data_IF_096063421827
#
_entry.id   IF_096063421827
#
_cell.length_a   1.000
_cell.length_b   1.000
_cell.length_c   1.000
_cell.angle_alpha   90.00
_cell.angle_beta   90.00
_cell.angle_gamma   90.00
#
_symmetry.space_group_name_H-M   'P 1'
#
loop_
_entity.id
_entity.type
_entity.pdbx_description
1 polymer ?
2 polymer ?
3 non-polymer ?
4 water ?
#
# COMPACT_ATOMS: atom_id res chain seq x y z
N UNK A 20 8.95 -23.60 -45.53
CA UNK A 20 9.91 -22.52 -45.79
C UNK A 20 10.45 -21.91 -44.49
N UNK A 21 9.58 -21.21 -43.78
CA UNK A 21 9.88 -20.68 -42.46
C UNK A 21 8.68 -20.90 -41.54
N UNK A 22 8.43 -22.15 -41.16
CA UNK A 22 7.25 -22.50 -40.36
C UNK A 22 7.48 -22.35 -38.86
N UNK A 23 7.97 -21.17 -38.48
CA UNK A 23 8.14 -20.77 -37.10
C UNK A 23 7.18 -19.62 -36.83
N UNK A 24 6.04 -19.65 -37.53
CA UNK A 24 5.04 -18.60 -37.44
C UNK A 24 4.13 -18.87 -36.27
N UNK A 25 3.49 -17.81 -35.78
CA UNK A 25 2.50 -17.93 -34.72
C UNK A 25 1.14 -17.50 -35.27
N UNK A 26 0.10 -18.30 -34.99
CA UNK A 26 -1.24 -18.02 -35.52
C UNK A 26 -2.21 -17.43 -34.49
N UNK A 27 -1.85 -16.28 -33.93
CA UNK A 27 -2.76 -15.54 -33.04
C UNK A 27 -3.50 -14.48 -33.86
N UNK A 28 -4.83 -14.50 -33.77
CA UNK A 28 -5.67 -13.69 -34.66
C UNK A 28 -5.44 -12.18 -34.59
N UNK A 29 -5.87 -11.47 -35.62
CA UNK A 29 -5.72 -10.02 -35.71
C UNK A 29 -6.51 -9.31 -34.61
N UNK A 30 -7.62 -9.92 -34.21
CA UNK A 30 -8.54 -9.29 -33.27
C UNK A 30 -8.00 -9.27 -31.84
N UNK A 31 -7.35 -10.36 -31.43
CA UNK A 31 -6.69 -10.38 -30.14
C UNK A 31 -5.50 -9.42 -30.13
N UNK A 32 -4.83 -9.28 -31.27
CA UNK A 32 -3.71 -8.36 -31.38
C UNK A 32 -4.17 -6.91 -31.28
N UNK A 33 -5.32 -6.61 -31.85
CA UNK A 33 -5.94 -5.30 -31.71
C UNK A 33 -6.32 -5.04 -30.27
N UNK A 34 -6.93 -6.04 -29.64
CA UNK A 34 -7.29 -5.97 -28.23
C UNK A 34 -6.09 -5.63 -27.35
N UNK A 35 -5.10 -6.50 -27.37
CA UNK A 35 -3.86 -6.34 -26.62
C UNK A 35 -3.20 -5.00 -26.93
N UNK A 36 -3.23 -4.59 -28.20
CA UNK A 36 -2.67 -3.31 -28.60
C UNK A 36 -3.34 -2.18 -27.85
N UNK A 37 -4.66 -2.13 -27.95
CA UNK A 37 -5.48 -1.18 -27.21
C UNK A 37 -5.07 -1.13 -25.75
N UNK A 38 -5.08 -2.28 -25.10
CA UNK A 38 -4.78 -2.38 -23.68
C UNK A 38 -3.42 -1.79 -23.37
N UNK A 39 -2.42 -2.18 -24.16
CA UNK A 39 -1.07 -1.66 -24.01
C UNK A 39 -1.03 -0.15 -24.13
N UNK A 40 -1.84 0.39 -25.02
CA UNK A 40 -1.85 1.83 -25.23
C UNK A 40 -2.48 2.56 -24.05
N UNK A 41 -3.56 2.02 -23.52
CA UNK A 41 -4.21 2.60 -22.35
C UNK A 41 -3.22 2.60 -21.18
N UNK A 42 -2.66 1.41 -20.94
CA UNK A 42 -1.60 1.23 -19.96
C UNK A 42 -0.49 2.25 -20.17
N UNK A 43 -0.21 2.58 -21.43
CA UNK A 43 0.86 3.49 -21.77
C UNK A 43 0.53 4.93 -21.38
N UNK A 44 -0.65 5.41 -21.75
CA UNK A 44 -1.03 6.78 -21.38
C UNK A 44 -1.05 6.94 -19.87
N UNK A 45 -1.65 5.96 -19.18
CA UNK A 45 -1.77 6.01 -17.73
C UNK A 45 -0.40 5.97 -17.06
N UNK A 46 0.38 4.95 -17.38
CA UNK A 46 1.69 4.78 -16.79
C UNK A 46 2.62 5.96 -17.02
N UNK A 47 2.76 6.36 -18.28
CA UNK A 47 3.66 7.46 -18.61
C UNK A 47 3.24 8.76 -17.93
N UNK A 48 1.97 9.14 -18.10
CA UNK A 48 1.49 10.37 -17.47
C UNK A 48 1.73 10.33 -15.96
N UNK A 49 1.31 9.26 -15.31
CA UNK A 49 1.40 9.16 -13.87
C UNK A 49 2.81 9.20 -13.33
N UNK A 50 3.68 8.40 -13.93
CA UNK A 50 5.06 8.37 -13.49
C UNK A 50 5.74 9.70 -13.70
N UNK A 51 5.63 10.24 -14.92
CA UNK A 51 6.22 11.52 -15.23
C UNK A 51 5.74 12.59 -14.25
N UNK A 52 4.43 12.70 -14.13
CA UNK A 52 3.84 13.74 -13.29
C UNK A 52 4.26 13.61 -11.84
N UNK A 53 4.36 12.38 -11.33
CA UNK A 53 4.81 12.20 -9.95
C UNK A 53 6.27 12.62 -9.80
N UNK A 54 7.15 12.12 -10.66
CA UNK A 54 8.57 12.42 -10.51
C UNK A 54 8.91 13.90 -10.70
N UNK A 55 8.11 14.61 -11.50
CA UNK A 55 8.33 16.04 -11.57
C UNK A 55 7.55 16.82 -10.51
N UNK A 56 6.57 16.18 -9.87
CA UNK A 56 5.84 16.83 -8.79
C UNK A 56 6.65 16.74 -7.49
N UNK A 57 7.44 15.67 -7.35
CA UNK A 57 8.34 15.57 -6.22
C UNK A 57 9.78 15.90 -6.63
N UNK A 58 9.91 16.76 -7.63
CA UNK A 58 11.16 17.43 -7.92
C UNK A 58 11.06 18.84 -7.33
N UNK A 59 10.46 18.93 -6.14
CA UNK A 59 10.26 20.19 -5.45
C UNK A 59 9.89 19.92 -3.99
N UNK A 60 10.54 20.61 -3.06
CA UNK A 60 10.22 20.51 -1.64
C UNK A 60 10.61 21.76 -0.85
N UNK A 65 11.94 15.57 5.98
CA UNK A 65 12.31 14.30 6.62
C UNK A 65 11.23 13.89 7.63
N UNK A 66 10.95 12.60 7.73
CA UNK A 66 11.65 11.55 6.99
C UNK A 66 10.90 11.10 5.74
N UNK A 67 9.68 11.61 5.57
CA UNK A 67 8.86 11.29 4.40
C UNK A 67 9.61 11.59 3.10
N UNK A 68 10.62 12.46 3.20
CA UNK A 68 11.54 12.72 2.09
C UNK A 68 12.13 11.43 1.53
N UNK A 69 12.54 10.51 2.41
CA UNK A 69 13.11 9.24 1.99
C UNK A 69 12.13 8.44 1.12
N UNK A 70 10.89 8.35 1.56
CA UNK A 70 9.87 7.68 0.77
C UNK A 70 9.64 8.45 -0.54
N UNK A 71 9.88 9.75 -0.53
CA UNK A 71 9.78 10.51 -1.77
C UNK A 71 10.86 10.10 -2.75
N UNK A 72 12.10 10.03 -2.30
CA UNK A 72 13.21 9.55 -3.13
C UNK A 72 12.94 8.14 -3.66
N UNK A 73 12.41 7.27 -2.81
CA UNK A 73 12.03 5.92 -3.25
C UNK A 73 10.98 5.97 -4.35
N UNK A 74 9.98 6.81 -4.16
CA UNK A 74 8.93 7.01 -5.17
C UNK A 74 9.52 7.50 -6.48
N UNK A 75 10.42 8.48 -6.38
CA UNK A 75 11.08 9.05 -7.53
C UNK A 75 11.78 7.97 -8.33
N UNK A 76 12.58 7.17 -7.63
CA UNK A 76 13.27 6.05 -8.28
C UNK A 76 12.30 5.08 -8.96
N UNK A 77 11.22 4.76 -8.25
CA UNK A 77 10.18 3.85 -8.76
C UNK A 77 9.62 4.35 -10.09
N UNK A 78 9.09 5.57 -10.06
CA UNK A 78 8.51 6.21 -11.23
C UNK A 78 9.50 6.27 -12.39
N UNK A 79 10.76 6.56 -12.09
CA UNK A 79 11.80 6.55 -13.12
C UNK A 79 11.88 5.18 -13.78
N UNK A 80 11.99 4.14 -12.95
CA UNK A 80 12.05 2.75 -13.45
C UNK A 80 10.88 2.41 -14.36
N UNK A 81 9.67 2.55 -13.83
CA UNK A 81 8.45 2.25 -14.58
C UNK A 81 8.40 3.02 -15.90
N UNK A 82 8.75 4.31 -15.85
CA UNK A 82 8.80 5.13 -17.05
C UNK A 82 9.73 4.52 -18.09
N UNK A 83 10.91 4.09 -17.65
CA UNK A 83 11.86 3.48 -18.58
C UNK A 83 11.40 2.12 -19.13
N UNK A 84 10.70 1.33 -18.32
CA UNK A 84 10.08 0.11 -18.83
C UNK A 84 9.15 0.45 -19.97
N UNK A 85 8.25 1.41 -19.73
CA UNK A 85 7.28 1.84 -20.75
C UNK A 85 7.93 2.37 -22.03
N UNK A 86 9.00 3.15 -21.88
CA UNK A 86 9.61 3.80 -23.02
C UNK A 86 10.48 2.82 -23.82
N UNK A 87 11.25 1.99 -23.12
CA UNK A 87 12.18 1.11 -23.81
C UNK A 87 11.56 -0.23 -24.24
N UNK A 88 10.88 -0.91 -23.33
CA UNK A 88 10.39 -2.25 -23.61
C UNK A 88 9.18 -2.26 -24.53
N UNK A 89 8.17 -1.49 -24.17
CA UNK A 89 6.89 -1.50 -24.88
C UNK A 89 6.95 -1.46 -26.40
N UNK A 90 7.55 -0.40 -26.99
CA UNK A 90 7.35 -0.20 -28.43
C UNK A 90 7.93 -1.34 -29.26
N UNK A 91 9.17 -1.69 -28.99
CA UNK A 91 9.85 -2.75 -29.73
C UNK A 91 9.13 -4.08 -29.58
N UNK A 92 8.81 -4.45 -28.34
CA UNK A 92 8.16 -5.73 -28.11
C UNK A 92 6.77 -5.74 -28.73
N UNK A 93 6.09 -4.59 -28.71
CA UNK A 93 4.77 -4.49 -29.30
C UNK A 93 4.86 -4.82 -30.78
N UNK A 94 5.97 -4.43 -31.40
CA UNK A 94 6.16 -4.71 -32.81
C UNK A 94 6.63 -6.14 -33.07
N UNK A 95 7.79 -6.48 -32.53
CA UNK A 95 8.42 -7.74 -32.87
C UNK A 95 7.85 -8.93 -32.13
N UNK A 96 7.34 -8.69 -30.93
CA UNK A 96 6.89 -9.80 -30.08
C UNK A 96 5.39 -10.07 -30.16
N UNK A 97 4.60 -9.09 -30.61
CA UNK A 97 3.16 -9.35 -30.74
C UNK A 97 2.61 -9.18 -32.16
N UNK A 98 3.29 -8.43 -33.03
CA UNK A 98 2.83 -8.30 -34.42
C UNK A 98 3.64 -9.11 -35.44
N UNK A 99 4.89 -8.73 -35.68
CA UNK A 99 5.71 -9.47 -36.64
C UNK A 99 6.75 -10.33 -35.90
N UNK A 100 6.42 -11.60 -35.69
CA UNK A 100 7.23 -12.46 -34.82
C UNK A 100 8.60 -12.84 -35.37
N UNK A 101 8.77 -12.75 -36.69
CA UNK A 101 10.03 -13.10 -37.35
C UNK A 101 10.11 -12.43 -38.72
N UNK A 102 11.31 -11.96 -39.10
CA UNK A 102 12.58 -12.10 -38.37
C UNK A 102 12.80 -10.99 -37.35
N UNK A 103 13.90 -11.07 -36.60
CA UNK A 103 14.27 -10.01 -35.68
C UNK A 103 14.77 -8.78 -36.43
N UNK A 104 14.14 -7.65 -36.16
CA UNK A 104 14.32 -6.45 -36.98
C UNK A 104 15.42 -5.49 -36.51
N UNK A 105 15.99 -5.70 -35.34
CA UNK A 105 16.87 -4.70 -34.76
C UNK A 105 18.34 -5.13 -34.60
N UNK A 106 18.72 -6.24 -35.21
CA UNK A 106 20.10 -6.70 -35.15
C UNK A 106 20.49 -7.27 -33.79
N UNK A 107 21.73 -7.75 -33.70
CA UNK A 107 22.22 -8.43 -32.50
C UNK A 107 22.22 -7.51 -31.28
N UNK A 108 22.84 -6.34 -31.45
CA UNK A 108 22.91 -5.34 -30.39
C UNK A 108 21.50 -4.95 -29.95
N UNK A 109 20.59 -4.89 -30.92
CA UNK A 109 19.18 -4.66 -30.63
C UNK A 109 18.67 -5.71 -29.68
N UNK A 110 18.94 -6.98 -30.02
CA UNK A 110 18.46 -8.13 -29.25
C UNK A 110 18.97 -8.17 -27.80
N UNK A 111 20.29 -8.31 -27.66
CA UNK A 111 20.94 -8.38 -26.35
C UNK A 111 20.66 -7.12 -25.53
N UNK A 112 20.72 -5.96 -26.19
CA UNK A 112 20.47 -4.69 -25.55
C UNK A 112 19.07 -4.59 -24.97
N UNK A 113 18.09 -4.93 -25.80
CA UNK A 113 16.70 -4.97 -25.35
C UNK A 113 16.58 -5.82 -24.11
N UNK A 114 17.03 -7.07 -24.20
CA UNK A 114 16.83 -7.99 -23.08
C UNK A 114 17.55 -7.57 -21.79
N UNK A 115 18.75 -7.02 -21.95
CA UNK A 115 19.48 -6.46 -20.82
C UNK A 115 18.69 -5.33 -20.17
N UNK A 116 18.16 -4.42 -20.99
CA UNK A 116 17.39 -3.30 -20.47
C UNK A 116 16.12 -3.75 -19.74
N UNK A 117 15.35 -4.61 -20.39
CA UNK A 117 14.23 -5.30 -19.75
C UNK A 117 14.59 -5.79 -18.35
N UNK A 118 15.61 -6.64 -18.29
CA UNK A 118 16.05 -7.22 -17.02
C UNK A 118 16.41 -6.17 -15.98
N UNK A 119 17.29 -5.25 -16.35
CA UNK A 119 17.75 -4.17 -15.47
C UNK A 119 16.58 -3.42 -14.84
N UNK A 120 15.70 -2.90 -15.69
CA UNK A 120 14.55 -2.14 -15.21
C UNK A 120 13.59 -2.95 -14.32
N UNK A 121 13.40 -4.24 -14.62
CA UNK A 121 12.52 -5.04 -13.78
C UNK A 121 13.12 -5.33 -12.39
N UNK A 122 14.42 -5.62 -12.36
CA UNK A 122 15.11 -5.74 -11.08
C UNK A 122 14.93 -4.45 -10.31
N UNK A 123 15.09 -3.34 -11.01
CA UNK A 123 14.92 -2.03 -10.41
C UNK A 123 13.55 -1.84 -9.76
N UNK A 124 12.46 -2.03 -10.52
CA UNK A 124 11.13 -1.84 -9.96
C UNK A 124 10.83 -2.81 -8.80
N UNK A 125 11.33 -4.04 -8.89
CA UNK A 125 11.16 -5.00 -7.80
C UNK A 125 11.88 -4.57 -6.51
N UNK A 126 13.19 -4.40 -6.60
CA UNK A 126 14.01 -3.95 -5.47
C UNK A 126 13.48 -2.65 -4.87
N UNK A 127 12.99 -1.75 -5.71
CA UNK A 127 12.41 -0.50 -5.23
C UNK A 127 11.12 -0.71 -4.45
N UNK A 128 10.18 -1.45 -5.02
CA UNK A 128 8.94 -1.75 -4.29
C UNK A 128 9.25 -2.36 -2.93
N UNK A 129 10.16 -3.33 -2.91
CA UNK A 129 10.60 -3.93 -1.66
C UNK A 129 11.14 -2.89 -0.68
N UNK A 130 12.14 -2.14 -1.11
CA UNK A 130 12.80 -1.16 -0.26
C UNK A 130 11.81 -0.17 0.31
N UNK A 131 10.78 0.14 -0.46
CA UNK A 131 9.77 1.08 -0.02
C UNK A 131 8.88 0.44 1.04
N UNK A 132 8.62 -0.87 0.89
CA UNK A 132 7.83 -1.59 1.87
C UNK A 132 8.61 -1.72 3.18
N UNK A 133 9.93 -1.79 3.06
CA UNK A 133 10.83 -1.89 4.20
C UNK A 133 10.88 -0.56 4.95
N UNK A 134 11.10 0.51 4.20
CA UNK A 134 11.12 1.84 4.79
C UNK A 134 9.79 2.17 5.48
N UNK A 135 8.68 1.88 4.80
CA UNK A 135 7.36 2.12 5.41
C UNK A 135 7.14 1.25 6.63
N UNK A 136 7.55 -0.01 6.54
CA UNK A 136 7.51 -0.88 7.70
C UNK A 136 8.22 -0.22 8.86
N UNK A 137 9.45 0.24 8.63
CA UNK A 137 10.23 0.87 9.68
C UNK A 137 9.52 2.07 10.29
N UNK A 138 9.07 2.98 9.42
CA UNK A 138 8.43 4.22 9.87
C UNK A 138 7.21 3.95 10.75
N UNK A 139 6.37 3.02 10.31
CA UNK A 139 5.11 2.78 11.00
C UNK A 139 5.25 1.87 12.23
N UNK A 140 6.10 0.86 12.13
CA UNK A 140 6.19 -0.15 13.17
C UNK A 140 7.26 0.14 14.23
N UNK A 141 8.33 0.80 13.81
CA UNK A 141 9.38 1.22 14.75
C UNK A 141 9.66 2.70 14.56
N UNK A 142 8.68 3.56 14.91
CA UNK A 142 8.77 5.00 14.66
C UNK A 142 10.00 5.61 15.30
N UNK A 143 10.10 5.55 16.62
CA UNK A 143 11.27 6.10 17.27
C UNK A 143 12.51 5.28 16.95
N UNK A 144 12.44 3.99 17.28
CA UNK A 144 13.52 3.04 17.04
C UNK A 144 14.16 3.21 15.67
N UNK A 145 13.40 2.90 14.63
CA UNK A 145 13.95 2.95 13.29
C UNK A 145 13.83 4.33 12.67
N UNK A 146 12.59 4.77 12.45
CA UNK A 146 12.31 5.95 11.63
C UNK A 146 13.14 7.19 11.99
N UNK A 147 12.79 7.85 13.09
CA UNK A 147 13.39 9.15 13.41
C UNK A 147 14.92 9.10 13.53
N UNK A 148 15.44 8.02 14.11
CA UNK A 148 16.86 7.95 14.41
C UNK A 148 17.67 7.36 13.28
N UNK A 149 17.47 6.07 13.02
CA UNK A 149 18.30 5.35 12.06
C UNK A 149 18.06 5.79 10.61
N UNK A 150 16.79 5.88 10.21
CA UNK A 150 16.45 6.24 8.84
C UNK A 150 16.62 7.74 8.56
N UNK A 151 17.58 8.06 7.70
CA UNK A 151 17.84 9.43 7.28
C UNK A 151 18.78 9.42 6.08
N UNK A 152 18.70 10.47 5.27
CA UNK A 152 19.63 10.64 4.15
C UNK A 152 21.05 10.67 4.69
N UNK A 153 21.98 10.04 3.98
CA UNK A 153 21.75 9.50 2.65
C UNK A 153 21.23 8.06 2.61
N UNK A 154 19.95 7.91 2.26
CA UNK A 154 19.40 6.65 1.79
C UNK A 154 19.40 6.77 0.28
N UNK A 155 20.10 7.80 -0.18
CA UNK A 155 20.33 8.00 -1.60
C UNK A 155 21.29 6.93 -2.06
N UNK A 156 22.20 6.57 -1.16
CA UNK A 156 23.19 5.53 -1.41
C UNK A 156 22.51 4.17 -1.58
N UNK A 157 21.41 3.97 -0.87
CA UNK A 157 20.64 2.74 -0.99
C UNK A 157 20.03 2.62 -2.38
N UNK A 158 19.36 3.68 -2.82
CA UNK A 158 18.78 3.71 -4.16
C UNK A 158 19.85 3.51 -5.25
N UNK A 159 21.00 4.15 -5.05
CA UNK A 159 22.16 3.97 -5.91
C UNK A 159 22.54 2.49 -6.02
N UNK A 160 22.70 1.86 -4.87
CA UNK A 160 23.06 0.45 -4.82
C UNK A 160 22.01 -0.41 -5.51
N UNK A 161 20.73 -0.05 -5.34
CA UNK A 161 19.64 -0.74 -6.02
C UNK A 161 19.82 -0.73 -7.54
N UNK A 162 20.05 0.46 -8.09
CA UNK A 162 20.28 0.57 -9.52
C UNK A 162 21.50 -0.22 -9.98
N UNK A 163 22.58 -0.14 -9.20
CA UNK A 163 23.78 -0.92 -9.49
C UNK A 163 23.50 -2.43 -9.57
N UNK A 164 22.77 -2.93 -8.57
CA UNK A 164 22.37 -4.34 -8.53
C UNK A 164 21.51 -4.71 -9.72
N UNK A 165 20.66 -3.77 -10.13
CA UNK A 165 19.85 -3.97 -11.32
C UNK A 165 20.73 -4.19 -12.55
N UNK A 166 21.71 -3.31 -12.73
CA UNK A 166 22.65 -3.41 -13.86
C UNK A 166 23.45 -4.72 -13.87
N UNK A 167 24.10 -5.01 -12.74
CA UNK A 167 24.95 -6.19 -12.64
C UNK A 167 24.15 -7.49 -12.79
N UNK A 168 22.96 -7.53 -12.20
CA UNK A 168 22.10 -8.71 -12.31
C UNK A 168 21.57 -8.86 -13.73
N UNK A 169 21.46 -7.74 -14.44
CA UNK A 169 21.00 -7.79 -15.83
C UNK A 169 22.13 -8.20 -16.79
N UNK A 170 23.37 -8.03 -16.35
CA UNK A 170 24.53 -8.43 -17.15
C UNK A 170 24.44 -9.79 -17.89
N UNK A 171 24.01 -10.87 -17.19
CA UNK A 171 23.91 -12.17 -17.87
C UNK A 171 23.10 -12.15 -19.18
N UNK A 172 21.99 -11.40 -19.21
CA UNK A 172 21.14 -11.32 -20.39
C UNK A 172 21.85 -10.92 -21.67
N UNK A 173 23.07 -10.40 -21.52
CA UNK A 173 23.87 -9.97 -22.66
C UNK A 173 24.60 -11.15 -23.28
N UNK A 174 24.76 -12.22 -22.52
CA UNK A 174 25.46 -13.40 -23.02
C UNK A 174 24.47 -14.48 -23.41
N UNK A 175 23.39 -14.59 -22.66
CA UNK A 175 22.39 -15.65 -22.86
C UNK A 175 21.54 -15.40 -24.10
N UNK A 176 20.97 -14.20 -24.20
CA UNK A 176 20.19 -13.83 -25.37
C UNK A 176 21.08 -13.67 -26.60
N UNK A 177 20.51 -13.74 -27.80
CA UNK A 177 21.29 -13.52 -29.01
C UNK A 177 20.53 -13.71 -30.31
N UNK A 178 21.24 -13.66 -31.43
CA UNK A 178 20.62 -13.88 -32.74
C UNK A 178 20.93 -15.26 -33.32
N UNK A 179 19.89 -15.88 -33.87
CA UNK A 179 19.99 -17.27 -34.32
C UNK A 179 19.14 -17.48 -35.57
N UNK A 180 19.66 -18.25 -36.52
CA UNK A 180 18.92 -18.52 -37.74
C UNK A 180 18.16 -19.83 -37.62
N UNK A 181 16.85 -19.75 -37.51
CA UNK A 181 16.03 -20.92 -37.22
C UNK A 181 15.14 -21.38 -38.37
N UNK A 182 15.31 -20.77 -39.54
CA UNK A 182 14.54 -21.15 -40.72
C UNK A 182 14.82 -22.62 -41.05
N UNK A 183 13.86 -23.27 -41.70
CA UNK A 183 13.91 -24.70 -42.00
C UNK A 183 15.28 -25.11 -42.54
N UNK A 184 15.76 -24.35 -43.50
CA UNK A 184 17.10 -24.55 -44.03
C UNK A 184 18.12 -24.09 -43.01
N UNK A 185 17.85 -22.95 -42.37
CA UNK A 185 18.81 -22.33 -41.49
C UNK A 185 19.72 -21.42 -42.30
N UNK A 186 19.24 -21.02 -43.48
CA UNK A 186 19.98 -20.10 -44.35
C UNK A 186 19.12 -18.92 -44.80
N UNK A 187 17.80 -19.09 -44.77
CA UNK A 187 16.89 -18.06 -45.26
C UNK A 187 16.81 -16.86 -44.30
N UNK A 188 16.89 -15.64 -44.86
CA UNK A 188 16.87 -14.36 -44.15
C UNK A 188 15.67 -14.12 -43.21
N UNK A 189 14.51 -14.71 -43.53
CA UNK A 189 13.30 -14.46 -42.76
C UNK A 189 13.14 -15.32 -41.52
N UNK A 190 14.20 -16.03 -41.15
CA UNK A 190 14.15 -16.91 -40.01
C UNK A 190 15.13 -16.51 -38.93
N UNK A 191 15.61 -15.28 -39.03
CA UNK A 191 16.57 -14.73 -38.07
C UNK A 191 15.86 -14.20 -36.83
N UNK A 192 15.91 -14.95 -35.73
CA UNK A 192 15.20 -14.57 -34.50
C UNK A 192 16.10 -14.27 -33.30
N UNK A 193 15.54 -13.54 -32.34
CA UNK A 193 16.22 -13.25 -31.09
C UNK A 193 15.79 -14.25 -30.04
N UNK A 194 16.74 -15.00 -29.52
CA UNK A 194 16.43 -16.16 -28.68
C UNK A 194 17.66 -16.51 -27.83
N UNK A 195 17.47 -17.28 -26.75
CA UNK A 195 18.62 -17.72 -25.97
C UNK A 195 19.54 -18.62 -26.80
N UNK A 196 20.79 -18.19 -26.96
CA UNK A 196 21.74 -18.87 -27.85
C UNK A 196 22.63 -19.87 -27.12
N UNK A 197 22.86 -19.64 -25.84
CA UNK A 197 23.72 -20.52 -25.04
C UNK A 197 23.01 -21.86 -24.81
N UNK A 198 23.77 -22.86 -24.37
CA UNK A 198 23.24 -24.18 -24.04
C UNK A 198 22.03 -24.07 -23.12
N UNK A 199 21.01 -24.88 -23.40
CA UNK A 199 19.78 -24.85 -22.62
C UNK A 199 20.01 -25.28 -21.17
N UNK A 200 21.17 -25.87 -20.91
CA UNK A 200 21.55 -26.25 -19.55
C UNK A 200 21.75 -25.01 -18.68
N UNK A 201 22.22 -23.93 -19.29
CA UNK A 201 22.53 -22.70 -18.55
C UNK A 201 21.32 -21.79 -18.47
N UNK A 202 20.51 -21.82 -19.53
CA UNK A 202 19.31 -21.00 -19.62
C UNK A 202 18.45 -21.16 -18.38
N UNK A 203 18.33 -22.42 -17.94
CA UNK A 203 17.60 -22.74 -16.72
C UNK A 203 18.18 -21.98 -15.51
N UNK A 204 19.50 -22.06 -15.33
CA UNK A 204 20.22 -21.36 -14.28
C UNK A 204 19.88 -19.87 -14.29
N UNK A 205 20.24 -19.20 -15.39
CA UNK A 205 19.97 -17.78 -15.58
C UNK A 205 18.53 -17.39 -15.19
N UNK A 206 17.54 -17.96 -15.85
CA UNK A 206 16.19 -17.48 -15.60
C UNK A 206 15.63 -17.89 -14.23
N UNK A 207 16.19 -18.94 -13.64
CA UNK A 207 15.78 -19.30 -12.29
C UNK A 207 16.29 -18.26 -11.32
N UNK A 208 17.55 -17.88 -11.48
CA UNK A 208 18.16 -16.83 -10.68
C UNK A 208 17.32 -15.58 -10.78
N UNK A 209 17.09 -15.14 -12.02
CA UNK A 209 16.22 -14.01 -12.28
C UNK A 209 14.84 -14.14 -11.61
N UNK A 210 14.29 -15.34 -11.61
CA UNK A 210 12.99 -15.57 -10.98
C UNK A 210 13.05 -15.28 -9.50
N UNK A 211 14.09 -15.80 -8.84
CA UNK A 211 14.25 -15.61 -7.40
C UNK A 211 14.52 -14.15 -7.02
N UNK A 212 15.56 -13.58 -7.62
CA UNK A 212 15.97 -12.21 -7.30
C UNK A 212 14.91 -11.16 -7.69
N UNK A 213 14.24 -11.38 -8.81
CA UNK A 213 13.28 -10.37 -9.30
C UNK A 213 11.85 -10.63 -8.87
N UNK A 214 11.58 -11.78 -8.25
CA UNK A 214 10.22 -12.06 -7.82
C UNK A 214 10.11 -12.67 -6.43
N UNK A 215 10.70 -13.85 -6.23
CA UNK A 215 10.47 -14.59 -4.99
C UNK A 215 10.85 -13.84 -3.70
N UNK A 216 12.14 -13.55 -3.51
CA UNK A 216 12.57 -12.79 -2.34
C UNK A 216 11.77 -11.48 -2.18
N UNK A 217 11.76 -10.63 -3.24
CA UNK A 217 10.95 -9.41 -3.14
C UNK A 217 9.50 -9.68 -2.74
N UNK A 218 8.80 -10.57 -3.45
CA UNK A 218 7.39 -10.85 -3.15
C UNK A 218 7.16 -11.33 -1.72
N UNK A 219 8.07 -12.15 -1.19
CA UNK A 219 7.98 -12.57 0.20
C UNK A 219 8.08 -11.37 1.15
N UNK A 220 9.09 -10.53 0.92
CA UNK A 220 9.26 -9.30 1.69
C UNK A 220 8.00 -8.40 1.68
N UNK A 221 7.57 -7.96 0.48
CA UNK A 221 6.32 -7.21 0.33
C UNK A 221 5.19 -7.85 1.14
N UNK A 222 4.99 -9.13 0.90
CA UNK A 222 3.90 -9.90 1.51
C UNK A 222 3.91 -9.77 3.03
N UNK A 223 4.90 -10.38 3.68
CA UNK A 223 4.91 -10.40 5.14
C UNK A 223 4.95 -8.99 5.74
N UNK A 224 5.79 -8.11 5.19
CA UNK A 224 5.91 -6.76 5.75
C UNK A 224 4.59 -6.01 5.73
N UNK A 225 4.02 -5.88 4.55
CA UNK A 225 2.78 -5.14 4.42
C UNK A 225 1.66 -5.77 5.22
N UNK A 226 1.68 -7.09 5.32
CA UNK A 226 0.69 -7.76 6.15
C UNK A 226 0.82 -7.27 7.59
N UNK A 227 2.06 -7.24 8.08
CA UNK A 227 2.35 -6.79 9.45
C UNK A 227 1.93 -5.34 9.68
N UNK A 228 2.17 -4.51 8.67
CA UNK A 228 1.72 -3.13 8.68
C UNK A 228 0.23 -3.10 8.90
N UNK A 229 -0.48 -3.78 7.99
CA UNK A 229 -1.93 -3.78 7.97
C UNK A 229 -2.51 -4.19 9.32
N UNK A 230 -2.00 -5.28 9.87
CA UNK A 230 -2.47 -5.72 11.16
C UNK A 230 -2.18 -4.70 12.27
N UNK A 231 -0.99 -4.10 12.23
CA UNK A 231 -0.64 -3.06 13.22
C UNK A 231 -1.58 -1.87 13.14
N UNK A 232 -1.97 -1.49 11.93
CA UNK A 232 -2.84 -0.34 11.74
C UNK A 232 -4.28 -0.64 12.13
N UNK A 233 -4.73 -1.86 11.84
CA UNK A 233 -6.09 -2.27 12.19
C UNK A 233 -6.23 -2.37 13.70
N UNK A 234 -5.11 -2.64 14.37
CA UNK A 234 -5.10 -2.81 15.82
C UNK A 234 -4.91 -1.49 16.58
N UNK A 235 -4.61 -0.43 15.84
CA UNK A 235 -4.44 0.90 16.43
C UNK A 235 -5.75 1.67 16.63
N UNK A 236 -5.96 2.11 17.87
CA UNK A 236 -7.16 2.84 18.27
C UNK A 236 -7.16 4.29 17.76
N UNK A 237 -8.03 4.58 16.80
CA UNK A 237 -8.17 5.94 16.23
C UNK A 237 -8.82 6.94 17.19
N UNK A 238 -8.69 6.67 18.49
CA UNK A 238 -9.35 7.41 19.55
C UNK A 238 -9.18 8.94 19.50
N UNK A 239 -7.96 9.40 19.23
CA UNK A 239 -7.67 10.84 19.24
C UNK A 239 -8.35 11.59 18.08
N UNK A 240 -8.19 11.09 16.86
CA UNK A 240 -8.79 11.73 15.69
C UNK A 240 -10.32 11.65 15.75
N UNK A 241 -10.82 10.76 16.61
CA UNK A 241 -12.24 10.57 16.82
C UNK A 241 -12.81 11.66 17.70
N UNK A 242 -12.10 11.97 18.79
CA UNK A 242 -12.55 12.96 19.78
C UNK A 242 -12.42 14.38 19.27
N UNK A 243 -11.43 14.62 18.41
CA UNK A 243 -11.23 15.93 17.85
C UNK A 243 -12.43 16.40 17.03
N UNK A 244 -13.22 15.44 16.54
CA UNK A 244 -14.46 15.75 15.86
C UNK A 244 -15.57 16.08 16.86
N UNK A 245 -15.91 15.07 17.68
CA UNK A 245 -16.97 15.18 18.67
C UNK A 245 -16.78 16.35 19.63
N UNK A 246 -15.58 16.44 20.17
CA UNK A 246 -15.31 17.33 21.30
C UNK A 246 -14.77 18.68 20.87
N UNK A 247 -14.22 18.76 19.66
CA UNK A 247 -13.72 20.01 19.13
C UNK A 247 -12.51 20.54 19.88
N UNK A 248 -12.23 21.82 19.69
CA UNK A 248 -11.08 22.46 20.33
C UNK A 248 -11.31 23.95 20.55
N UNK A 249 -11.33 24.35 21.82
CA UNK A 249 -11.50 25.74 22.19
C UNK A 249 -10.53 26.07 23.32
N UNK A 250 -9.56 26.92 23.03
CA UNK A 250 -8.54 27.26 24.01
C UNK A 250 -8.83 28.56 24.76
N UNK A 251 -10.12 28.85 24.94
CA UNK A 251 -10.57 29.88 25.86
C UNK A 251 -11.78 29.28 26.57
N UNK A 252 -11.80 29.37 27.90
CA UNK A 252 -12.86 28.77 28.73
C UNK A 252 -14.28 29.06 28.23
N UNK A 253 -15.11 28.01 28.18
CA UNK A 253 -16.50 28.16 27.76
C UNK A 253 -17.49 27.32 28.58
N UNK A 254 -18.73 27.27 28.10
CA UNK A 254 -19.76 26.46 28.73
C UNK A 254 -20.11 25.33 27.78
N UNK A 255 -20.29 24.11 28.30
CA UNK A 255 -20.64 22.99 27.44
C UNK A 255 -22.15 22.80 27.28
N UNK A 256 -22.55 21.59 26.86
CA UNK A 256 -23.96 21.29 26.63
C UNK A 256 -24.82 21.55 27.87
N UNK A 257 -24.46 20.93 28.98
CA UNK A 257 -25.20 21.08 30.23
C UNK A 257 -24.73 22.28 31.05
N UNK A 258 -23.99 23.18 30.41
CA UNK A 258 -23.60 24.45 31.03
C UNK A 258 -22.59 24.37 32.16
N UNK A 259 -21.50 23.63 31.93
CA UNK A 259 -20.40 23.58 32.90
C UNK A 259 -19.16 24.22 32.28
N UNK A 260 -18.12 24.39 33.08
CA UNK A 260 -16.93 25.10 32.60
C UNK A 260 -15.85 24.21 31.97
N UNK A 261 -15.62 24.44 30.68
CA UNK A 261 -14.78 23.57 29.87
C UNK A 261 -13.71 24.39 29.15
N UNK A 262 -12.57 23.77 28.89
CA UNK A 262 -11.58 24.34 27.98
C UNK A 262 -10.88 23.22 27.20
N UNK A 263 -10.03 23.59 26.25
CA UNK A 263 -9.31 22.61 25.45
C UNK A 263 -10.21 21.64 24.71
N UNK A 264 -9.70 20.44 24.46
CA UNK A 264 -10.47 19.39 23.80
C UNK A 264 -11.54 18.85 24.76
N UNK A 265 -12.61 19.63 24.93
CA UNK A 265 -13.72 19.30 25.80
C UNK A 265 -13.37 18.83 27.21
N UNK A 266 -12.32 19.40 27.78
CA UNK A 266 -11.91 19.06 29.13
C UNK A 266 -12.72 19.83 30.16
N UNK A 267 -13.64 19.14 30.82
CA UNK A 267 -14.39 19.76 31.89
C UNK A 267 -13.49 19.96 33.10
N UNK A 268 -13.56 21.15 33.68
CA UNK A 268 -12.86 21.42 34.93
C UNK A 268 -13.73 22.31 35.80
N UNK A 269 -13.62 22.14 37.11
CA UNK A 269 -14.35 22.94 38.10
C UNK A 269 -15.80 23.22 37.69
N UNK A 270 -16.56 22.16 37.49
CA UNK A 270 -17.92 22.26 36.93
C UNK A 270 -18.86 23.16 37.74
N UNK A 271 -18.51 23.42 39.00
CA UNK A 271 -19.28 24.32 39.83
C UNK A 271 -19.24 25.74 39.27
N UNK A 272 -20.35 26.47 39.39
CA UNK A 272 -20.36 27.90 39.04
C UNK A 272 -19.53 28.67 40.06
N UNK A 273 -18.87 29.75 39.64
CA UNK A 273 -18.87 30.20 38.26
C UNK A 273 -17.45 30.46 37.76
N UNK A 274 -17.32 31.48 36.92
CA UNK A 274 -16.12 31.72 36.11
C UNK A 274 -14.77 31.80 36.84
N UNK A 275 -14.78 31.71 38.18
CA UNK A 275 -13.56 31.91 38.95
C UNK A 275 -12.74 30.67 39.31
N UNK A 276 -13.34 29.75 40.06
CA UNK A 276 -12.67 28.48 40.38
C UNK A 276 -12.38 27.70 39.10
N UNK A 277 -13.19 27.96 38.08
CA UNK A 277 -12.93 27.45 36.75
C UNK A 277 -11.56 27.92 36.27
N UNK A 278 -11.28 29.21 36.46
CA UNK A 278 -10.00 29.79 36.05
C UNK A 278 -8.86 29.38 36.99
N UNK A 279 -9.19 29.12 38.25
CA UNK A 279 -8.21 28.65 39.20
C UNK A 279 -7.81 27.21 38.89
N UNK A 280 -8.81 26.38 38.63
CA UNK A 280 -8.58 24.98 38.33
C UNK A 280 -7.77 24.78 37.04
N UNK A 281 -7.50 25.87 36.33
CA UNK A 281 -6.64 25.82 35.15
C UNK A 281 -5.19 25.48 35.52
N UNK A 282 -4.91 24.20 35.67
CA UNK A 282 -3.57 23.73 36.04
C UNK A 282 -3.15 22.53 35.21
N UNK A 283 -1.88 22.50 34.81
CA UNK A 283 -0.92 23.54 35.21
C UNK A 283 -0.86 24.69 34.22
N UNK A 287 1.09 27.71 35.94
CA UNK A 287 0.92 28.96 35.19
C UNK A 287 -0.45 29.59 35.44
N UNK A 288 -0.47 30.93 35.50
CA UNK A 288 -1.72 31.69 35.50
C UNK A 288 -2.33 31.77 34.11
N UNK A 289 -3.27 30.88 33.82
CA UNK A 289 -3.91 30.80 32.52
C UNK A 289 -4.59 32.10 32.10
N UNK A 290 -5.23 32.74 33.06
CA UNK A 290 -6.03 33.93 32.81
C UNK A 290 -7.16 33.64 31.83
N UNK A 291 -7.63 32.40 31.84
CA UNK A 291 -8.75 31.98 31.03
C UNK A 291 -8.41 31.39 29.67
N UNK A 292 -7.17 31.59 29.24
CA UNK A 292 -6.76 31.17 27.91
C UNK A 292 -5.55 30.26 27.97
N UNK A 293 -5.49 29.28 27.07
CA UNK A 293 -4.34 28.39 26.99
C UNK A 293 -3.75 28.32 25.57
N UNK A 294 -2.53 27.77 25.47
CA UNK A 294 -1.85 27.65 24.19
C UNK A 294 -2.24 26.32 23.54
N UNK A 295 -1.85 26.14 22.28
CA UNK A 295 -2.23 24.94 21.54
C UNK A 295 -1.59 23.68 22.11
N UNK A 296 -0.28 23.71 22.34
CA UNK A 296 0.45 22.55 22.83
C UNK A 296 -0.02 22.15 24.23
N UNK A 297 -0.59 23.11 24.96
CA UNK A 297 -1.12 22.86 26.31
C UNK A 297 -2.49 22.20 26.27
N UNK A 298 -3.30 22.60 25.29
CA UNK A 298 -4.62 22.00 25.11
C UNK A 298 -4.48 20.55 24.67
N UNK A 299 -3.41 20.26 23.94
CA UNK A 299 -3.12 18.92 23.46
C UNK A 299 -2.57 18.03 24.57
N UNK A 300 -1.58 18.53 25.30
CA UNK A 300 -0.98 17.78 26.41
C UNK A 300 -2.02 17.50 27.48
N UNK A 301 -3.01 18.38 27.57
CA UNK A 301 -4.13 18.23 28.47
C UNK A 301 -4.99 17.09 27.97
N UNK A 302 -5.25 17.12 26.66
CA UNK A 302 -6.04 16.11 25.96
C UNK A 302 -5.42 14.72 26.09
N UNK A 303 -4.09 14.65 26.08
CA UNK A 303 -3.38 13.40 26.25
C UNK A 303 -3.59 12.79 27.64
N UNK A 304 -3.51 13.64 28.66
CA UNK A 304 -3.78 13.22 30.02
C UNK A 304 -5.21 12.69 30.18
N UNK A 305 -6.17 13.41 29.59
CA UNK A 305 -7.58 13.04 29.71
C UNK A 305 -7.85 11.67 29.09
N UNK A 306 -7.32 11.45 27.89
CA UNK A 306 -7.47 10.17 27.20
C UNK A 306 -6.76 9.07 27.99
N UNK A 307 -5.63 9.41 28.58
CA UNK A 307 -4.87 8.46 29.39
C UNK A 307 -5.64 8.05 30.65
N UNK A 308 -6.26 9.02 31.32
CA UNK A 308 -7.03 8.75 32.53
C UNK A 308 -8.29 7.96 32.24
N UNK A 309 -8.75 8.02 30.99
CA UNK A 309 -9.93 7.30 30.54
C UNK A 309 -9.64 5.80 30.42
N UNK A 310 -8.62 5.47 29.64
CA UNK A 310 -8.18 4.08 29.51
C UNK A 310 -7.81 3.50 30.87
N UNK A 311 -7.07 4.26 31.66
CA UNK A 311 -6.71 3.85 33.02
C UNK A 311 -7.96 3.63 33.86
N UNK A 312 -8.99 4.42 33.61
CA UNK A 312 -10.27 4.22 34.25
C UNK A 312 -10.90 2.92 33.80
N UNK A 313 -10.81 2.65 32.50
CA UNK A 313 -11.31 1.41 31.91
C UNK A 313 -10.66 0.19 32.54
N UNK A 314 -9.33 0.21 32.63
CA UNK A 314 -8.58 -0.97 33.04
C UNK A 314 -8.54 -1.22 34.55
N UNK A 315 -9.05 -0.27 35.33
CA UNK A 315 -9.13 -0.46 36.78
C UNK A 315 -10.55 -0.82 37.19
N UNK A 316 -11.47 -0.73 36.24
CA UNK A 316 -12.89 -1.00 36.51
C UNK A 316 -13.30 -2.41 36.12
N UNK A 317 -13.89 -3.14 37.05
CA UNK A 317 -14.17 -4.57 36.88
C UNK A 317 -15.29 -4.87 35.87
N UNK A 318 -16.23 -3.93 35.73
CA UNK A 318 -17.33 -4.12 34.79
C UNK A 318 -16.89 -3.80 33.35
N UNK A 319 -16.07 -2.76 33.22
CA UNK A 319 -15.69 -2.23 31.91
C UNK A 319 -14.44 -2.87 31.30
N UNK A 320 -13.59 -3.48 32.11
CA UNK A 320 -12.33 -4.05 31.59
C UNK A 320 -12.52 -5.25 30.65
N UNK A 321 -13.24 -6.29 31.10
CA UNK A 321 -13.27 -7.48 30.23
C UNK A 321 -14.03 -7.24 28.94
N UNK A 322 -14.92 -6.24 28.96
CA UNK A 322 -15.62 -5.82 27.76
C UNK A 322 -14.65 -5.14 26.82
N UNK A 323 -13.83 -4.26 27.39
CA UNK A 323 -12.80 -3.57 26.64
C UNK A 323 -11.83 -4.56 26.01
N UNK A 324 -11.50 -5.61 26.77
CA UNK A 324 -10.50 -6.58 26.35
C UNK A 324 -10.94 -7.33 25.11
N UNK A 325 -12.22 -7.71 25.07
CA UNK A 325 -12.73 -8.56 24.00
C UNK A 325 -12.98 -7.77 22.72
N UNK A 326 -13.25 -6.47 22.87
CA UNK A 326 -13.51 -5.61 21.72
C UNK A 326 -12.32 -5.55 20.76
N UNK A 327 -12.50 -4.86 19.63
CA UNK A 327 -11.44 -4.75 18.64
C UNK A 327 -10.58 -3.50 18.80
N UNK A 328 -10.85 -2.48 17.98
CA UNK A 328 -10.05 -1.26 18.02
C UNK A 328 -10.93 -0.07 17.75
N UNK A 329 -12.00 -0.32 17.00
CA UNK A 329 -12.97 0.72 16.70
C UNK A 329 -13.97 0.83 17.83
N UNK A 330 -14.61 -0.29 18.16
CA UNK A 330 -15.54 -0.29 19.28
C UNK A 330 -14.76 -0.17 20.59
N UNK A 331 -13.45 -0.39 20.49
CA UNK A 331 -12.55 -0.15 21.60
C UNK A 331 -12.37 1.35 21.82
N UNK A 332 -12.30 2.09 20.72
CA UNK A 332 -12.28 3.55 20.78
C UNK A 332 -13.64 4.07 21.23
N UNK A 333 -14.71 3.47 20.69
CA UNK A 333 -16.09 3.86 21.00
C UNK A 333 -16.37 3.90 22.50
N UNK A 334 -15.87 2.90 23.22
CA UNK A 334 -16.00 2.88 24.68
C UNK A 334 -15.27 4.07 25.28
N UNK A 335 -13.97 4.17 24.99
CA UNK A 335 -13.15 5.24 25.52
C UNK A 335 -13.80 6.59 25.33
N UNK A 336 -14.46 6.78 24.19
CA UNK A 336 -15.25 7.98 23.97
C UNK A 336 -16.26 8.19 25.10
N UNK A 337 -17.07 7.16 25.35
CA UNK A 337 -18.08 7.23 26.39
C UNK A 337 -17.47 7.46 27.78
N UNK A 338 -16.42 6.72 28.10
CA UNK A 338 -15.72 6.92 29.38
C UNK A 338 -15.15 8.32 29.48
N UNK A 339 -14.62 8.82 28.37
CA UNK A 339 -14.14 10.18 28.32
C UNK A 339 -15.29 11.16 28.60
N UNK A 340 -16.44 10.93 27.98
CA UNK A 340 -17.56 11.85 28.13
C UNK A 340 -18.23 11.80 29.51
N UNK A 341 -18.19 10.64 30.17
CA UNK A 341 -18.98 10.44 31.40
C UNK A 341 -18.26 9.76 32.58
N UNK A 342 -16.98 9.43 32.42
CA UNK A 342 -16.24 8.78 33.49
C UNK A 342 -16.56 7.30 33.63
N UNK A 343 -15.67 6.56 34.30
CA UNK A 343 -15.85 5.13 34.49
C UNK A 343 -17.12 4.79 35.29
N UNK A 344 -17.56 5.72 36.13
CA UNK A 344 -18.73 5.52 36.98
C UNK A 344 -20.03 5.46 36.19
N UNK A 345 -20.22 6.41 35.28
CA UNK A 345 -21.41 6.44 34.46
C UNK A 345 -21.48 5.30 33.47
N UNK A 346 -20.37 5.04 32.77
CA UNK A 346 -20.33 4.00 31.74
C UNK A 346 -20.54 2.59 32.31
N UNK A 347 -20.13 2.38 33.55
CA UNK A 347 -20.36 1.10 34.21
C UNK A 347 -21.80 1.01 34.72
N UNK A 348 -22.56 2.08 34.52
CA UNK A 348 -23.97 2.09 34.86
C UNK A 348 -24.84 1.55 33.74
N UNK A 349 -24.21 1.23 32.62
CA UNK A 349 -24.90 0.61 31.49
C UNK A 349 -24.74 -0.90 31.50
N UNK A 350 -25.21 -1.50 32.58
CA UNK A 350 -24.97 -2.91 32.87
C UNK A 350 -25.25 -3.87 31.72
N UNK A 351 -26.48 -3.90 31.24
CA UNK A 351 -26.86 -4.89 30.22
C UNK A 351 -26.27 -4.61 28.86
N UNK A 352 -26.12 -3.34 28.52
CA UNK A 352 -25.48 -2.96 27.28
C UNK A 352 -24.07 -3.53 27.23
N UNK A 353 -23.36 -3.42 28.35
CA UNK A 353 -22.05 -4.01 28.51
C UNK A 353 -22.10 -5.53 28.32
N UNK A 354 -23.10 -6.15 28.93
CA UNK A 354 -23.24 -7.60 28.88
C UNK A 354 -23.38 -8.07 27.45
N UNK A 355 -24.02 -7.26 26.61
CA UNK A 355 -24.24 -7.64 25.22
C UNK A 355 -23.05 -7.31 24.35
N UNK A 356 -22.42 -6.18 24.63
CA UNK A 356 -21.23 -5.75 23.90
C UNK A 356 -20.12 -6.78 24.05
N UNK A 357 -20.03 -7.37 25.23
CA UNK A 357 -19.06 -8.41 25.51
C UNK A 357 -19.42 -9.67 24.72
N UNK A 358 -20.72 -9.84 24.43
CA UNK A 358 -21.21 -11.01 23.74
C UNK A 358 -21.34 -10.79 22.23
N UNK A 359 -20.78 -9.69 21.75
CA UNK A 359 -20.82 -9.35 20.33
C UNK A 359 -22.25 -9.18 19.80
N UNK A 360 -23.17 -8.79 20.67
CA UNK A 360 -24.53 -8.50 20.24
C UNK A 360 -24.62 -7.02 19.83
N UNK A 361 -23.90 -6.65 18.77
CA UNK A 361 -23.84 -5.27 18.31
C UNK A 361 -25.22 -4.72 18.02
N UNK A 362 -26.02 -5.53 17.35
CA UNK A 362 -27.41 -5.21 17.03
C UNK A 362 -28.20 -4.83 18.27
N UNK A 363 -28.46 -5.80 19.13
CA UNK A 363 -29.35 -5.62 20.27
C UNK A 363 -28.81 -4.68 21.34
N UNK A 364 -27.49 -4.56 21.42
CA UNK A 364 -26.88 -3.65 22.39
C UNK A 364 -27.03 -2.18 21.95
N UNK A 365 -27.05 -1.96 20.64
CA UNK A 365 -27.25 -0.62 20.11
C UNK A 365 -28.63 -0.09 20.47
N UNK A 366 -29.63 -0.97 20.40
CA UNK A 366 -31.00 -0.63 20.72
C UNK A 366 -31.14 -0.32 22.21
N UNK A 367 -30.38 -1.04 23.02
CA UNK A 367 -30.38 -0.84 24.47
C UNK A 367 -29.89 0.56 24.81
N UNK A 368 -28.72 0.91 24.30
CA UNK A 368 -28.13 2.22 24.52
C UNK A 368 -29.03 3.35 24.04
N UNK A 369 -29.78 3.09 22.97
CA UNK A 369 -30.64 4.11 22.39
C UNK A 369 -31.86 4.36 23.25
N UNK A 370 -32.12 3.44 24.18
CA UNK A 370 -33.22 3.60 25.12
C UNK A 370 -32.97 4.84 25.95
N UNK A 371 -33.95 5.20 26.77
CA UNK A 371 -33.79 6.30 27.70
C UNK A 371 -32.50 5.70 28.22
N UNK A 372 -31.41 6.47 28.11
CA UNK A 372 -30.11 6.00 28.54
C UNK A 372 -29.75 7.30 29.26
N UNK A 373 -30.67 8.26 29.20
CA UNK A 373 -30.49 9.61 29.75
C UNK A 373 -29.31 10.33 29.10
N UNK A 374 -28.46 9.56 28.43
CA UNK A 374 -27.31 10.07 27.71
C UNK A 374 -27.74 10.29 26.24
N UNK A 375 -29.05 10.24 26.04
CA UNK A 375 -29.68 10.89 24.90
C UNK A 375 -30.22 12.27 25.32
N UNK A 376 -29.44 12.93 26.17
CA UNK A 376 -29.56 14.36 26.42
C UNK A 376 -28.66 15.06 25.40
N UNK A 377 -27.73 14.28 24.84
CA UNK A 377 -26.94 14.68 23.68
C UNK A 377 -27.02 13.57 22.62
N UNK A 378 -28.13 13.51 21.86
CA UNK A 378 -28.46 12.42 20.93
C UNK A 378 -27.50 12.31 19.76
N UNK A 379 -27.10 13.44 19.18
CA UNK A 379 -26.18 13.46 18.05
C UNK A 379 -24.89 12.70 18.36
N UNK A 380 -24.25 13.09 19.44
CA UNK A 380 -23.00 12.48 19.85
C UNK A 380 -23.25 11.02 20.21
N UNK A 381 -24.45 10.74 20.69
CA UNK A 381 -24.82 9.38 21.04
C UNK A 381 -25.08 8.55 19.79
N UNK A 382 -25.85 9.10 18.85
CA UNK A 382 -26.12 8.44 17.57
C UNK A 382 -24.81 8.10 16.87
N UNK A 383 -23.85 9.01 16.97
CA UNK A 383 -22.57 8.85 16.31
C UNK A 383 -21.78 7.70 16.92
N UNK A 384 -21.88 7.55 18.23
CA UNK A 384 -21.14 6.52 18.97
C UNK A 384 -21.78 5.14 18.79
N UNK A 385 -23.10 5.10 18.71
CA UNK A 385 -23.79 3.82 18.57
C UNK A 385 -23.68 3.20 17.18
N UNK A 386 -23.69 4.03 16.14
CA UNK A 386 -23.52 3.50 14.79
C UNK A 386 -22.05 3.18 14.50
N UNK A 387 -21.20 3.45 15.48
CA UNK A 387 -19.79 3.06 15.39
C UNK A 387 -19.62 1.72 16.08
N UNK A 388 -20.13 1.66 17.32
CA UNK A 388 -20.24 0.42 18.06
C UNK A 388 -20.88 -0.68 17.21
N UNK A 389 -21.90 -0.30 16.45
CA UNK A 389 -22.72 -1.25 15.73
C UNK A 389 -22.05 -1.80 14.48
N UNK A 390 -21.41 -0.92 13.73
CA UNK A 390 -20.87 -1.30 12.42
C UNK A 390 -19.38 -1.64 12.51
N UNK A 391 -18.73 -1.18 13.57
CA UNK A 391 -17.30 -1.33 13.70
C UNK A 391 -16.56 -0.62 12.58
N UNK A 392 -17.15 0.44 12.03
CA UNK A 392 -16.47 1.23 11.00
C UNK A 392 -16.62 2.74 11.25
N UNK A 393 -15.89 3.53 10.47
CA UNK A 393 -15.83 4.98 10.70
C UNK A 393 -16.78 5.80 9.85
N UNK A 394 -17.86 5.17 9.38
CA UNK A 394 -18.81 5.81 8.48
C UNK A 394 -19.46 7.06 9.10
N UNK A 395 -19.52 7.09 10.43
CA UNK A 395 -20.19 8.16 11.16
C UNK A 395 -19.45 9.50 11.08
N UNK A 396 -18.13 9.44 11.05
CA UNK A 396 -17.29 10.61 11.26
C UNK A 396 -16.92 11.40 10.02
N UNK A 397 -17.79 11.39 9.01
CA UNK A 397 -17.56 12.13 7.80
C UNK A 397 -16.39 11.61 6.98
N UNK A 398 -16.11 12.29 5.87
CA UNK A 398 -15.06 11.86 4.96
C UNK A 398 -13.72 12.54 5.25
N UNK A 399 -13.57 13.03 6.48
CA UNK A 399 -12.31 13.59 6.92
C UNK A 399 -11.36 12.49 7.32
N UNK A 400 -10.07 12.81 7.34
CA UNK A 400 -9.03 11.81 7.59
C UNK A 400 -9.01 11.25 9.02
N UNK A 401 -10.14 10.70 9.46
CA UNK A 401 -10.15 9.81 10.60
C UNK A 401 -10.07 8.41 9.99
N UNK A 402 -10.25 8.39 8.67
CA UNK A 402 -10.18 7.19 7.83
C UNK A 402 -8.73 6.85 7.47
N UNK A 403 -7.79 7.60 8.05
CA UNK A 403 -6.38 7.44 7.74
C UNK A 403 -5.89 6.02 7.96
N UNK A 404 -6.31 5.42 9.08
CA UNK A 404 -5.86 4.07 9.43
C UNK A 404 -6.41 3.02 8.48
N UNK A 405 -7.72 3.07 8.24
CA UNK A 405 -8.40 2.14 7.35
C UNK A 405 -7.81 2.18 5.94
N UNK A 406 -7.63 3.38 5.42
CA UNK A 406 -6.99 3.56 4.12
C UNK A 406 -5.55 3.04 4.14
N UNK A 407 -4.86 3.21 5.27
CA UNK A 407 -3.53 2.66 5.40
C UNK A 407 -3.57 1.17 5.16
N UNK A 408 -4.57 0.54 5.77
CA UNK A 408 -4.76 -0.89 5.65
C UNK A 408 -5.01 -1.30 4.19
N UNK A 409 -6.04 -0.71 3.60
CA UNK A 409 -6.43 -1.03 2.24
C UNK A 409 -5.29 -0.81 1.25
N UNK A 410 -4.58 0.30 1.37
CA UNK A 410 -3.42 0.57 0.53
C UNK A 410 -2.35 -0.52 0.69
N UNK A 411 -2.09 -0.90 1.93
CA UNK A 411 -1.11 -1.96 2.19
C UNK A 411 -1.53 -3.32 1.60
N UNK A 412 -2.84 -3.54 1.46
CA UNK A 412 -3.33 -4.76 0.79
C UNK A 412 -3.14 -4.65 -0.72
N UNK A 413 -3.54 -3.48 -1.23
CA UNK A 413 -3.40 -3.16 -2.63
C UNK A 413 -1.98 -3.40 -3.12
N UNK A 414 -0.99 -2.99 -2.34
CA UNK A 414 0.40 -3.17 -2.73
C UNK A 414 0.72 -4.62 -3.05
N UNK A 415 0.47 -5.51 -2.09
CA UNK A 415 0.80 -6.91 -2.29
C UNK A 415 0.00 -7.53 -3.45
N UNK A 416 -1.32 -7.32 -3.43
CA UNK A 416 -2.17 -7.83 -4.51
C UNK A 416 -1.65 -7.39 -5.87
N UNK A 417 -1.41 -6.10 -6.02
CA UNK A 417 -0.98 -5.52 -7.28
C UNK A 417 0.34 -6.13 -7.74
N UNK A 418 1.35 -6.11 -6.89
CA UNK A 418 2.65 -6.64 -7.27
C UNK A 418 2.60 -8.11 -7.69
N UNK A 419 2.01 -8.96 -6.84
CA UNK A 419 1.99 -10.39 -7.13
C UNK A 419 1.14 -10.75 -8.35
N UNK A 420 -0.06 -10.17 -8.44
CA UNK A 420 -0.90 -10.37 -9.61
C UNK A 420 -0.16 -9.97 -10.89
N UNK A 421 0.47 -8.80 -10.85
CA UNK A 421 1.10 -8.25 -12.05
C UNK A 421 2.33 -9.05 -12.50
N UNK A 422 3.12 -9.54 -11.56
CA UNK A 422 4.40 -10.15 -11.94
C UNK A 422 4.46 -11.67 -11.89
N UNK A 423 3.52 -12.30 -11.19
CA UNK A 423 3.54 -13.76 -11.06
C UNK A 423 3.45 -14.48 -12.42
N UNK A 424 2.38 -14.26 -13.20
CA UNK A 424 2.24 -15.03 -14.44
C UNK A 424 3.41 -14.79 -15.39
N UNK A 425 3.92 -13.57 -15.40
CA UNK A 425 5.10 -13.22 -16.19
C UNK A 425 6.28 -14.18 -15.96
N UNK A 426 6.60 -14.44 -14.70
CA UNK A 426 7.74 -15.30 -14.36
C UNK A 426 7.46 -16.77 -14.63
N UNK A 427 6.18 -17.14 -14.56
CA UNK A 427 5.76 -18.50 -14.81
C UNK A 427 5.92 -18.82 -16.30
N UNK A 428 5.51 -17.87 -17.14
CA UNK A 428 5.66 -18.03 -18.58
C UNK A 428 7.13 -18.17 -18.96
N UNK A 429 8.01 -17.45 -18.28
CA UNK A 429 9.43 -17.54 -18.61
C UNK A 429 10.04 -18.89 -18.18
N UNK A 430 9.55 -19.43 -17.08
CA UNK A 430 10.06 -20.72 -16.61
C UNK A 430 9.75 -21.86 -17.58
N UNK A 431 8.54 -21.84 -18.14
CA UNK A 431 8.12 -22.92 -19.03
C UNK A 431 8.77 -22.82 -20.41
N UNK A 432 9.39 -21.69 -20.70
CA UNK A 432 10.14 -21.53 -21.94
C UNK A 432 11.26 -22.55 -21.95
N UNK A 433 11.79 -22.87 -20.76
CA UNK A 433 12.98 -23.70 -20.66
C UNK A 433 12.72 -25.01 -19.90
N UNK A 434 11.53 -25.14 -19.33
CA UNK A 434 11.24 -26.33 -18.55
C UNK A 434 10.17 -27.21 -19.19
N UNK A 435 9.10 -26.58 -19.69
CA UNK A 435 8.07 -27.31 -20.45
C UNK A 435 8.73 -27.86 -21.70
N UNK A 436 9.82 -27.20 -22.08
CA UNK A 436 10.82 -27.77 -22.95
C UNK A 436 10.94 -29.28 -22.75
N UNK A 437 10.85 -30.02 -23.85
CA UNK A 437 10.93 -31.46 -23.83
C UNK A 437 9.82 -32.13 -22.99
N UNK A 438 8.83 -32.71 -23.66
CA UNK A 438 8.69 -32.60 -25.10
C UNK A 438 7.20 -32.50 -25.43
N UNK A 439 6.46 -31.89 -24.51
CA UNK A 439 5.02 -31.74 -24.67
C UNK A 439 4.72 -30.55 -25.58
N UNK A 440 5.70 -30.13 -26.38
CA UNK A 440 5.52 -28.98 -27.26
C UNK A 440 4.65 -29.30 -28.47
N UNK A 441 3.34 -29.20 -28.26
CA UNK A 441 2.35 -29.40 -29.30
C UNK A 441 2.00 -28.09 -29.98
N UNK A 442 1.06 -28.16 -30.91
CA UNK A 442 0.53 -26.97 -31.57
C UNK A 442 -0.28 -26.19 -30.56
N UNK A 443 -1.07 -26.91 -29.78
CA UNK A 443 -1.91 -26.29 -28.76
C UNK A 443 -1.07 -25.53 -27.75
N UNK A 444 0.05 -26.13 -27.35
CA UNK A 444 0.90 -25.54 -26.32
C UNK A 444 1.67 -24.35 -26.86
N UNK A 445 2.15 -24.48 -28.09
CA UNK A 445 2.86 -23.43 -28.80
C UNK A 445 1.94 -22.22 -28.96
N UNK A 446 0.66 -22.46 -29.21
CA UNK A 446 -0.31 -21.38 -29.35
C UNK A 446 -0.64 -20.74 -28.00
N UNK A 447 -1.05 -21.59 -27.06
CA UNK A 447 -1.38 -21.17 -25.71
C UNK A 447 -0.26 -20.35 -25.14
N UNK A 448 0.97 -20.69 -25.49
CA UNK A 448 2.12 -19.98 -24.98
C UNK A 448 2.09 -18.51 -25.36
N UNK A 449 1.71 -18.23 -26.61
CA UNK A 449 1.73 -16.87 -27.13
C UNK A 449 0.53 -16.03 -26.71
N UNK A 450 -0.63 -16.68 -26.57
CA UNK A 450 -1.77 -15.96 -25.97
C UNK A 450 -1.45 -15.65 -24.50
N UNK A 451 -0.82 -16.62 -23.85
CA UNK A 451 -0.34 -16.44 -22.49
C UNK A 451 0.63 -15.26 -22.43
N UNK A 452 1.51 -15.17 -23.42
CA UNK A 452 2.49 -14.10 -23.50
C UNK A 452 1.80 -12.74 -23.54
N UNK A 453 0.85 -12.61 -24.46
CA UNK A 453 -0.01 -11.42 -24.50
C UNK A 453 -0.47 -11.04 -23.10
N UNK A 454 -1.17 -11.98 -22.45
CA UNK A 454 -1.64 -11.75 -21.09
C UNK A 454 -0.55 -11.27 -20.11
N UNK A 455 0.57 -12.00 -20.07
CA UNK A 455 1.60 -11.78 -19.07
C UNK A 455 2.29 -10.43 -19.22
N UNK A 456 2.65 -10.06 -20.45
CA UNK A 456 3.20 -8.74 -20.64
C UNK A 456 2.16 -7.65 -20.41
N UNK A 457 0.90 -7.97 -20.64
CA UNK A 457 -0.18 -7.03 -20.33
C UNK A 457 -0.23 -6.73 -18.83
N UNK A 458 -0.10 -7.76 -18.01
CA UNK A 458 -0.05 -7.56 -16.55
C UNK A 458 1.26 -6.90 -16.07
N UNK A 459 2.38 -7.32 -16.65
CA UNK A 459 3.67 -6.75 -16.29
C UNK A 459 3.69 -5.27 -16.62
N UNK A 460 3.03 -4.89 -17.70
CA UNK A 460 2.91 -3.50 -18.05
C UNK A 460 1.80 -2.82 -17.24
N UNK A 461 0.90 -3.63 -16.70
CA UNK A 461 -0.13 -3.11 -15.81
C UNK A 461 0.46 -2.70 -14.46
N UNK A 462 1.57 -3.34 -14.09
CA UNK A 462 2.29 -2.95 -12.87
C UNK A 462 2.74 -1.50 -12.93
N UNK A 463 3.44 -1.15 -14.00
CA UNK A 463 4.05 0.16 -14.18
C UNK A 463 3.05 1.28 -14.49
N UNK A 464 1.76 0.97 -14.38
CA UNK A 464 0.70 1.96 -14.57
C UNK A 464 -0.24 1.98 -13.37
N UNK A 465 -0.35 0.85 -12.69
CA UNK A 465 -1.13 0.80 -11.46
C UNK A 465 -0.33 1.42 -10.31
N UNK A 466 0.98 1.19 -10.28
CA UNK A 466 1.77 1.69 -9.15
C UNK A 466 2.10 3.20 -9.10
N UNK A 467 1.92 3.96 -10.21
CA UNK A 467 1.97 5.40 -9.92
C UNK A 467 0.77 5.80 -9.08
N UNK A 468 -0.44 5.56 -9.61
CA UNK A 468 -1.66 5.99 -8.94
C UNK A 468 -1.80 5.42 -7.53
N UNK A 469 -1.46 4.15 -7.36
CA UNK A 469 -1.50 3.53 -6.04
C UNK A 469 -0.54 4.20 -5.07
N UNK A 470 0.68 4.47 -5.53
CA UNK A 470 1.73 4.94 -4.64
C UNK A 470 1.67 6.44 -4.36
N UNK A 471 0.77 7.15 -5.00
CA UNK A 471 0.52 8.51 -4.61
C UNK A 471 -0.40 8.45 -3.40
N UNK A 472 -1.21 7.40 -3.37
CA UNK A 472 -2.18 7.19 -2.28
C UNK A 472 -1.48 6.79 -0.98
N UNK A 473 -0.35 6.10 -1.08
CA UNK A 473 0.43 5.76 0.11
C UNK A 473 1.34 6.93 0.50
N UNK A 474 1.77 7.68 -0.49
CA UNK A 474 2.51 8.93 -0.26
C UNK A 474 1.60 9.91 0.48
N UNK A 475 0.35 9.98 0.05
CA UNK A 475 -0.65 10.82 0.71
C UNK A 475 -1.02 10.22 2.06
N UNK A 476 -0.79 8.92 2.20
CA UNK A 476 -1.14 8.21 3.44
C UNK A 476 -0.01 8.16 4.47
N UNK A 477 0.37 9.34 4.96
CA UNK A 477 1.36 9.45 6.03
C UNK A 477 0.97 10.60 6.96
N UNK A 478 -0.32 10.70 7.25
CA UNK A 478 -0.84 11.67 8.20
C UNK A 478 -0.71 11.11 9.61
N UNK A 479 -0.41 9.82 9.68
CA UNK A 479 -0.19 9.11 10.93
C UNK A 479 1.06 9.63 11.63
N UNK A 480 2.14 9.68 10.87
CA UNK A 480 3.42 10.18 11.36
C UNK A 480 3.40 11.71 11.50
N UNK B 1 8.80 -28.72 -31.35
CA UNK B 1 8.98 -27.40 -31.91
C UNK B 1 8.43 -26.37 -30.97
N UNK B 2 9.29 -25.49 -30.49
CA UNK B 2 8.95 -24.63 -29.40
C UNK B 2 9.12 -23.17 -29.68
N UNK B 3 8.53 -22.34 -28.85
CA UNK B 3 8.64 -20.90 -29.00
C UNK B 3 10.06 -20.50 -29.05
N UNK B 4 10.35 -19.39 -29.69
CA UNK B 4 11.70 -18.82 -29.75
C UNK B 4 11.81 -17.53 -28.94
N UNK B 5 10.64 -16.97 -28.61
CA UNK B 5 10.56 -15.69 -27.91
C UNK B 5 10.40 -15.86 -26.41
N UNK B 6 11.36 -15.32 -25.66
CA UNK B 6 11.33 -15.35 -24.20
C UNK B 6 10.55 -14.14 -23.66
X LIG C 1 0.78 -3.45 -37.59
X LIG C 1 1.99 -3.27 -38.40
X LIG C 1 1.86 -4.22 -39.58
X LIG C 1 0.47 -4.53 -39.84
X LIG C 1 -0.52 -3.49 -39.67
X LIG C 1 -0.45 -2.93 -38.25
X LIG C 1 0.05 -5.82 -40.35
X LIG C 1 0.47 -6.99 -39.47
X LIG C 1 0.33 -8.20 -40.18
X LIG C 1 0.94 -2.99 -36.21
X LIG C 1 0.95 -1.47 -36.15
X LIG C 1 2.17 -0.79 -35.01
X LIG C 1 3.39 -1.59 -35.02
X LIG C 1 1.60 -0.74 -33.66
X LIG C 1 2.51 0.57 -35.42
X LIG D 1 -14.49 13.46 32.99
X LIG D 1 -15.51 12.40 32.86
X LIG D 1 -16.33 12.30 34.14
X LIG D 1 -17.05 13.55 34.39
X LIG D 1 -16.54 14.73 33.71
X LIG D 1 -15.01 14.70 33.62
X LIG D 1 -17.85 13.71 35.60
X LIG D 1 -19.25 13.10 35.52
X LIG D 1 -20.00 13.65 34.47
X LIG D 1 -13.75 13.71 31.74
X LIG D 1 -13.99 15.10 31.14
X LIG D 1 -15.43 15.28 30.05
X LIG D 1 -15.10 14.80 28.71
X LIG D 1 -16.55 14.51 30.56
X LIG D 1 -15.81 16.68 29.96
#
# INVERSE_FOLDING_TARGET
>A
DYKDDDDATSTSESDTAGPNSDLDVNTDIYSKVLVTAIYLALFVVGTVGNSVTLFTLARKKSLQSLQSTVHYHLGSLALSDLLILLLAMPVELYNFIWVHHPWAFGDAGCRGYYFLRDACTYATALNVASLSVARYLAICHPFKAKTLMSRSRTKKFISAIWLASALLAIPMLFTMGLQNRSADGTHPGGLVCTPIVDTATVKVVIQVNTFMSFLFPMLVISILNTVIANKLTVMVNIFEMLRIDEGLRLKIYKDTEGYYTIGIGHLLTKSPSLNAAKSELDKAIGRNTNGVITKDEAEKLFNQDVDAAVRGILRNAKLKPVYDSLDAVRRAALINMVFQMGETGVAGFTNSLRMLNNKRWDEAAVNLAKSRWYNQTPNRAKRVITTFRTGTWDAYGSGSVQALRHGVLVARAVVIAFVVCWLPYHVRRLMFCYISDEQWTTFLFDFYHYFYMLTNALAYASSAINPILYNLVSANFRQVFLSTLACLCPGWRHRRKAHHHHHHHHHHGG
>B
RRPYIL
>C hetero
1 EPE N1 C2 C3 N4 C5 C6 C7 C8 O8 C9 C10 S O1S O2S O3S
>D hetero
1 EPE N1 C2 C3 N4 C5 C6 C7 C8 O8 C9 C10 S O1S O2S O3S
#
